data_IF_512718391697
#
_entry.id   IF_512718391697
#
_cell.length_a   1.000
_cell.length_b   1.000
_cell.length_c   1.000
_cell.angle_alpha   90.00
_cell.angle_beta   90.00
_cell.angle_gamma   90.00
#
_symmetry.space_group_name_H-M   'P 1'
#
loop_
_entity.id
_entity.type
_entity.pdbx_description
1 polymer ?
#
# COMPACT_ATOMS: atom_id res chain seq x y z
N UNK A 1 22.74 16.42 -24.97
CA UNK A 1 21.24 16.29 -24.32
C UNK A 1 21.41 15.65 -23.01
N UNK A 2 21.79 16.39 -21.63
CA UNK A 2 22.45 15.64 -20.24
C UNK A 2 20.76 14.85 -19.64
N UNK A 3 20.79 14.16 -19.64
CA UNK A 3 19.80 13.30 -18.64
C UNK A 3 19.71 13.68 -17.54
N UNK A 4 19.28 14.46 -17.03
CA UNK A 4 18.75 14.91 -15.26
C UNK A 4 18.23 13.60 -14.78
N UNK A 5 18.82 12.71 -13.77
CA UNK A 5 18.14 11.80 -12.90
C UNK A 5 16.88 12.40 -12.12
N UNK A 6 16.20 12.32 -12.14
CA UNK A 6 14.67 12.65 -11.46
C UNK A 6 14.55 11.74 -10.54
N UNK A 7 15.23 10.46 -10.23
CA UNK A 7 14.71 9.37 -9.93
C UNK A 7 14.59 9.50 -8.30
N UNK A 8 13.66 9.24 -7.25
CA UNK A 8 14.03 9.41 -5.99
C UNK A 8 14.91 8.52 -5.49
N UNK A 9 15.67 8.87 -4.49
CA UNK A 9 16.80 8.14 -3.64
C UNK A 9 15.81 7.16 -3.13
N UNK A 10 16.55 6.29 -2.64
CA UNK A 10 15.88 5.22 -1.62
C UNK A 10 15.32 5.71 -0.78
N UNK A 11 15.87 6.67 0.23
CA UNK A 11 15.96 7.29 1.34
C UNK A 11 14.93 8.05 1.53
N UNK A 12 14.50 8.95 0.44
CA UNK A 12 13.51 9.83 0.31
C UNK A 12 12.36 8.81 -0.60
N UNK A 13 12.26 7.71 -0.95
CA UNK A 13 11.56 7.15 -1.17
C UNK A 13 10.35 6.15 -0.01
N UNK A 14 11.50 6.18 0.69
CA UNK A 14 11.15 5.28 1.80
C UNK A 14 10.11 6.32 3.21
N UNK A 15 10.51 7.52 2.96
CA UNK A 15 10.46 8.54 3.59
C UNK A 15 8.89 8.54 3.74
N UNK A 16 8.89 8.63 2.14
CA UNK A 16 7.56 9.11 1.35
C UNK A 16 6.58 8.04 1.46
N UNK A 17 7.17 6.84 1.26
CA UNK A 17 6.36 6.12 1.74
C UNK A 17 5.47 5.47 2.54
N UNK A 18 6.55 5.79 3.74
CA UNK A 18 6.26 5.34 4.87
C UNK A 18 4.98 6.68 5.45
N UNK A 19 5.19 7.89 5.07
CA UNK A 19 4.43 8.67 5.78
C UNK A 19 2.79 8.64 4.98
N UNK A 20 2.98 7.67 3.76
CA UNK A 20 1.61 7.59 3.39
C UNK A 20 1.06 6.05 3.84
N UNK A 21 1.42 5.41 4.33
CA UNK A 21 1.08 4.11 4.87
C UNK A 21 0.48 4.96 6.00
N UNK A 22 1.23 5.33 6.62
CA UNK A 22 0.97 6.21 8.35
C UNK A 22 -0.68 6.24 8.23
N UNK A 23 -0.74 7.51 7.02
CA UNK A 23 -1.84 7.89 6.57
C UNK A 23 -3.18 7.06 6.40
N UNK A 24 -2.94 5.60 6.04
CA UNK A 24 -3.46 4.87 5.52
C UNK A 24 -4.21 3.50 6.47
N UNK A 25 -2.95 3.48 7.08
CA UNK A 25 -3.00 2.23 8.24
C UNK A 25 -2.33 2.51 9.49
N UNK A 26 -2.64 2.06 10.42
CA UNK A 26 -2.43 1.53 11.44
C UNK A 26 -1.49 0.70 11.98
N UNK A 27 -0.31 1.29 12.38
CA UNK A 27 1.10 0.38 12.84
C UNK A 27 0.82 -0.46 13.74
N UNK A 28 1.31 -1.82 12.82
CA UNK A 28 1.02 -3.02 13.98
C UNK A 28 1.63 -3.03 14.68
N UNK A 29 1.30 -3.20 15.79
CA UNK A 29 1.95 -3.50 17.67
C UNK A 29 3.16 -4.26 17.01
N UNK A 30 4.10 -3.96 18.33
CA UNK A 30 5.33 -4.89 18.75
C UNK A 30 4.88 -5.79 19.46
N UNK A 31 2.99 -6.26 19.75
CA UNK A 31 2.93 -7.47 20.57
C UNK A 31 3.95 -8.61 20.25
N UNK A 32 4.61 -9.07 21.04
CA UNK A 32 5.10 -10.64 21.46
C UNK A 32 4.06 -11.67 21.38
N UNK A 33 4.79 -12.27 19.58
CA UNK A 33 3.73 -13.95 19.12
C UNK A 33 3.36 -14.41 21.17
N UNK A 34 1.95 -14.46 21.11
CA UNK A 34 1.94 -15.40 22.31
C UNK A 34 1.33 -16.84 21.67
N UNK A 35 1.18 -17.79 22.05
CA UNK A 35 0.59 -18.91 21.26
C UNK A 35 -0.40 -18.91 21.65
N UNK A 36 -1.61 -19.09 21.45
CA UNK A 36 -3.09 -19.07 21.72
C UNK A 36 -3.87 -17.62 22.02
N UNK A 37 -3.19 -16.73 22.09
CA UNK A 37 -3.80 -15.12 21.82
C UNK A 37 -3.48 -14.55 20.26
N UNK A 38 -4.56 -13.97 20.07
CA UNK A 38 -4.69 -13.18 18.69
C UNK A 38 -5.98 -14.00 17.60
N UNK A 39 -6.08 -13.44 16.46
CA UNK A 39 -6.99 -14.14 15.17
C UNK A 39 -6.35 -15.59 15.44
N UNK A 40 -7.42 -16.93 15.56
CA UNK A 40 -6.84 -18.01 15.13
C UNK A 40 -7.34 -18.55 13.69
N UNK A 41 -7.59 -17.45 12.66
CA UNK A 41 -7.68 -17.04 11.24
C UNK A 41 -6.25 -17.99 10.48
N UNK A 42 -6.76 -19.44 10.28
CA UNK A 42 -6.08 -20.22 9.13
C UNK A 42 -5.66 -19.77 7.66
N UNK A 43 -4.67 -19.48 7.38
CA UNK A 43 -4.88 -19.14 5.73
C UNK A 43 -5.48 -19.98 4.55
N UNK A 44 -6.33 -20.57 4.90
CA UNK A 44 -6.80 -20.86 3.16
C UNK A 44 -7.98 -20.60 2.99
N UNK A 45 -7.77 -20.13 1.42
CA UNK A 45 -8.56 -19.75 0.71
C UNK A 45 -9.94 -19.89 1.10
N UNK A 46 -10.61 -19.34 1.92
CA UNK A 46 -12.12 -19.17 2.07
C UNK A 46 -12.83 -18.94 0.94
N UNK A 47 -14.26 -19.79 0.85
CA UNK A 47 -14.97 -19.59 -0.04
C UNK A 47 -16.03 -18.65 0.22
N UNK A 48 -15.73 -17.01 -0.18
CA UNK A 48 -16.69 -16.22 0.08
C UNK A 48 -17.77 -15.87 -0.48
N UNK A 49 -18.88 -15.37 0.42
CA UNK A 49 -20.14 -14.88 -0.77
C UNK A 49 -19.60 -13.73 -1.70
N UNK A 50 -20.59 -13.76 -2.90
CA UNK A 50 -20.38 -12.70 -3.88
C UNK A 50 -20.69 -11.01 -3.31
N UNK A 51 -20.95 -11.08 -1.97
CA UNK A 51 -21.36 -9.62 -1.18
C UNK A 51 -19.85 -9.74 -0.12
N UNK A 52 -19.28 -10.61 0.01
CA UNK A 52 -17.85 -10.16 0.74
C UNK A 52 -17.03 -9.86 -0.32
N UNK A 53 -17.11 -10.74 -1.12
CA UNK A 53 -16.14 -10.72 -2.39
C UNK A 53 -16.06 -8.78 -2.81
N UNK A 54 -17.30 -8.31 -3.12
CA UNK A 54 -18.09 -6.90 -3.18
C UNK A 54 -17.23 -6.17 -2.34
N UNK A 55 -17.28 -6.34 -1.39
CA UNK A 55 -17.16 -5.26 -0.23
C UNK A 55 -15.50 -5.43 -0.24
N UNK A 56 -14.83 -6.35 -0.19
CA UNK A 56 -13.14 -6.35 -0.51
C UNK A 56 -12.80 -5.55 -1.80
N UNK A 57 -13.50 -6.07 -2.88
CA UNK A 57 -12.85 -5.52 -3.81
C UNK A 57 -13.13 -4.00 -3.72
N UNK A 58 -14.25 -3.27 -3.26
CA UNK A 58 -14.61 -2.15 -2.97
C UNK A 58 -13.31 -1.31 -2.42
N UNK A 59 -12.95 -1.91 -1.59
CA UNK A 59 -11.76 -1.59 -0.21
C UNK A 59 -10.82 -1.40 -0.64
N UNK A 60 -10.51 -2.57 -1.82
CA UNK A 60 -8.96 -2.66 -2.85
C UNK A 60 -8.82 -1.61 -3.65
N UNK A 61 -9.77 -1.28 -4.32
CA UNK A 61 -10.25 -0.28 -5.24
C UNK A 61 -9.92 1.02 -4.49
N UNK A 62 -10.51 1.64 -3.73
CA UNK A 62 -10.64 2.79 -2.90
C UNK A 62 -8.81 3.02 -2.61
N UNK A 63 -8.18 1.72 -1.82
CA UNK A 63 -6.45 1.73 -1.67
C UNK A 63 -5.75 2.15 -2.99
N UNK A 64 -6.53 1.47 -4.08
CA UNK A 64 -5.29 1.34 -4.84
C UNK A 64 -5.37 3.20 -5.69
N UNK A 65 -6.59 3.81 -5.43
CA UNK A 65 -6.51 4.89 -5.88
C UNK A 65 -6.20 6.05 -4.78
N UNK A 66 -6.05 5.99 -3.71
CA UNK A 66 -5.01 6.55 -2.48
C UNK A 66 -3.83 6.05 -2.89
N UNK A 67 -3.22 5.17 -2.92
CA UNK A 67 -1.78 5.06 -3.66
C UNK A 67 -1.68 5.74 -4.75
N UNK A 68 -2.36 5.88 -6.12
CA UNK A 68 -2.19 6.04 -6.95
C UNK A 68 -2.22 8.09 -7.01
N UNK A 69 -3.27 8.32 -6.22
CA UNK A 69 -3.11 9.52 -6.31
C UNK A 69 -1.83 10.29 -5.67
N UNK A 70 -1.92 9.50 -4.70
CA UNK A 70 -0.07 9.87 -3.72
C UNK A 70 1.14 9.67 -4.56
N UNK A 71 1.13 9.32 -6.17
CA UNK A 71 2.33 8.99 -6.95
C UNK A 71 2.89 8.04 -6.72
N UNK A 72 2.26 6.74 -6.20
CA UNK A 72 3.00 5.42 -5.95
C UNK A 72 2.60 4.70 -7.24
N UNK A 73 1.73 4.89 -8.15
CA UNK A 73 1.11 4.18 -9.37
C UNK A 73 2.47 4.04 -10.05
N UNK A 74 3.02 4.92 -10.20
CA UNK A 74 4.58 4.60 -11.13
C UNK A 74 5.69 5.11 -10.76
N UNK A 75 6.72 4.94 -9.32
CA UNK A 75 7.29 5.64 -9.21
C UNK A 75 8.62 6.11 -9.44
N UNK A 76 9.13 5.95 -10.66
CA UNK A 76 10.20 6.56 -11.85
C UNK A 76 9.54 6.96 -12.51
N UNK A 77 8.36 7.58 -13.24
CA UNK A 77 7.38 7.59 -14.07
C UNK A 77 7.00 9.04 -14.01
N UNK A 78 6.39 9.72 -15.03
CA UNK A 78 6.14 11.17 -14.98
C UNK A 78 4.90 11.38 -14.44
N UNK A 79 4.66 12.32 -13.50
CA UNK A 79 3.27 12.87 -12.73
C UNK A 79 2.34 12.51 -13.46
N UNK A 80 1.58 13.09 -14.77
CA UNK A 80 1.51 12.76 -15.87
C UNK A 80 0.25 11.53 -15.56
N UNK A 81 1.16 10.45 -15.43
CA UNK A 81 0.64 9.35 -14.96
C UNK A 81 0.85 8.51 -14.07
N UNK A 82 1.06 9.31 -13.43
CA UNK A 82 0.60 8.85 -11.85
C UNK A 82 1.94 8.48 -11.18
N UNK A 83 3.26 9.29 -11.46
CA UNK A 83 4.59 8.68 -11.14
C UNK A 83 5.12 9.94 -10.58
N UNK A 84 5.98 9.82 -9.56
CA UNK A 84 6.48 10.80 -8.83
C UNK A 84 8.39 11.47 -9.30
N UNK A 85 8.44 11.06 -10.51
CA UNK A 85 9.69 11.44 -11.07
C UNK A 85 9.57 12.45 -11.71
#
# INVERSE_FOLDING_TARGET
MTIVDTNPSIEDFKVAATAFLETQFERRSDEAFEWGKGDDRVGVLEEKSAEEEAIELAAAKAFKASEFDAGFGWITGPAEYGGSA
#
